data_IF_495472112238
#
_entry.id   IF_495472112238
#
_cell.length_a   1.000
_cell.length_b   1.000
_cell.length_c   1.000
_cell.angle_alpha   90.00
_cell.angle_beta   90.00
_cell.angle_gamma   90.00
#
_symmetry.space_group_name_H-M   'P 1'
#
loop_
_entity.id
_entity.type
_entity.pdbx_description
1 polymer ?
#
# COMPACT_ATOMS: atom_id res chain seq x y z
N UNK A 1 -17.90 -11.90 -39.15
CA UNK A 1 -17.36 -11.57 -37.81
C UNK A 1 -17.96 -12.71 -36.96
N UNK A 2 -17.24 -13.76 -36.81
CA UNK A 2 -17.82 -14.65 -35.71
C UNK A 2 -18.02 -14.00 -34.50
N UNK A 3 -19.49 -13.33 -33.78
CA UNK A 3 -19.84 -13.06 -32.50
C UNK A 3 -19.53 -13.95 -31.79
N UNK A 4 -18.42 -13.76 -30.72
CA UNK A 4 -18.36 -14.66 -29.35
C UNK A 4 -19.73 -14.94 -29.12
N UNK A 5 -20.16 -16.13 -28.41
CA UNK A 5 -21.42 -16.41 -27.68
C UNK A 5 -20.79 -16.96 -26.69
N UNK A 6 -21.88 -16.83 -25.76
CA UNK A 6 -21.43 -17.69 -24.16
C UNK A 6 -23.23 -17.97 -24.42
N UNK A 7 -23.01 -19.24 -23.20
CA UNK A 7 -24.15 -19.93 -22.46
C UNK A 7 -24.65 -19.35 -21.00
N UNK A 8 -25.70 -18.88 -20.90
CA UNK A 8 -26.22 -18.54 -19.11
C UNK A 8 -27.18 -18.97 -19.07
N UNK A 9 -27.71 -19.72 -18.16
CA UNK A 9 -29.25 -20.40 -17.82
C UNK A 9 -29.27 -20.96 -18.66
N UNK A 10 -28.47 -21.75 -20.09
CA UNK A 10 -29.20 -22.37 -20.91
C UNK A 10 -29.71 -21.73 -21.91
N UNK A 11 -29.59 -20.13 -22.13
CA UNK A 11 -29.56 -19.09 -22.99
C UNK A 11 -28.37 -18.91 -23.73
N UNK A 12 -27.89 -18.89 -24.90
CA UNK A 12 -26.85 -18.29 -25.66
C UNK A 12 -27.28 -16.61 -25.86
N UNK A 13 -26.22 -15.52 -25.26
CA UNK A 13 -25.99 -14.21 -25.37
C UNK A 13 -24.84 -14.14 -26.03
N UNK A 14 -24.97 -13.09 -27.46
CA UNK A 14 -23.86 -12.45 -27.57
C UNK A 14 -23.40 -11.46 -26.74
N UNK A 15 -21.82 -11.42 -26.74
CA UNK A 15 -21.37 -10.82 -26.10
C UNK A 15 -21.21 -9.18 -26.62
N UNK A 16 -21.56 -8.48 -27.68
CA UNK A 16 -22.27 -7.15 -27.48
C UNK A 16 -23.58 -7.13 -27.02
N UNK A 17 -24.53 -8.21 -26.70
CA UNK A 17 -25.65 -8.04 -26.03
C UNK A 17 -25.41 -7.72 -24.66
N UNK A 18 -24.93 -9.10 -24.68
CA UNK A 18 -24.06 -8.67 -22.99
C UNK A 18 -23.84 -7.55 -22.43
N UNK A 19 -22.86 -7.12 -22.77
CA UNK A 19 -22.26 -5.49 -22.49
C UNK A 19 -23.12 -4.35 -22.79
N UNK A 20 -23.76 -4.33 -23.29
CA UNK A 20 -24.66 -3.30 -23.53
C UNK A 20 -25.97 -3.45 -22.63
N UNK A 21 -26.44 -4.56 -22.50
CA UNK A 21 -27.33 -5.57 -21.26
C UNK A 21 -26.77 -4.92 -20.18
N UNK A 22 -25.91 -4.44 -19.46
CA UNK A 22 -24.50 -4.08 -18.83
C UNK A 22 -25.45 -2.55 -17.72
N UNK A 23 -26.27 -2.72 -17.67
CA UNK A 23 -27.05 -0.92 -17.14
C UNK A 23 -26.30 -0.87 -15.66
N UNK A 24 -25.47 -1.48 -15.03
CA UNK A 24 -24.03 -0.31 -14.35
C UNK A 24 -22.58 0.07 -14.85
N UNK A 25 -22.73 0.88 -14.94
CA UNK A 25 -21.46 1.71 -15.10
C UNK A 25 -20.64 1.12 -14.57
N UNK A 26 -19.53 0.77 -13.42
CA UNK A 26 -19.04 0.32 -12.68
C UNK A 26 -18.33 -1.09 -13.68
N UNK A 27 -19.46 -1.87 -13.74
CA UNK A 27 -19.50 -3.20 -14.76
C UNK A 27 -18.91 -3.03 -16.12
N UNK A 28 -19.62 -1.95 -16.86
CA UNK A 28 -18.89 -1.43 -17.98
C UNK A 28 -17.80 -0.31 -17.58
N UNK A 29 -17.44 -0.06 -17.08
CA UNK A 29 -15.72 0.66 -17.13
C UNK A 29 -14.99 -0.65 -16.34
N UNK A 30 -15.37 -1.65 -15.25
CA UNK A 30 -14.30 -2.69 -15.41
C UNK A 30 -14.42 -3.61 -16.21
N UNK A 31 -14.99 -3.95 -17.49
CA UNK A 31 -14.98 -4.58 -18.66
C UNK A 31 -13.67 -3.78 -19.27
N UNK A 32 -14.38 -2.30 -19.99
CA UNK A 32 -13.27 -1.34 -20.80
C UNK A 32 -12.16 -1.48 -20.02
N UNK A 33 -11.55 -1.70 -18.29
CA UNK A 33 -10.70 -1.29 -18.19
C UNK A 33 -9.21 -2.49 -18.29
N UNK A 34 -10.10 -4.23 -17.96
CA UNK A 34 -9.28 -4.90 -18.32
C UNK A 34 -8.96 -5.30 -20.08
N UNK A 35 -9.73 -5.20 -20.72
CA UNK A 35 -9.51 -4.98 -22.06
C UNK A 35 -8.73 -4.04 -22.52
N UNK A 36 -8.70 -2.33 -21.87
CA UNK A 36 -7.56 -1.68 -21.78
C UNK A 36 -6.19 -2.59 -21.62
N UNK A 37 -6.39 -2.30 -20.31
CA UNK A 37 -5.10 -3.38 -20.09
C UNK A 37 -4.43 -4.44 -20.60
N UNK A 38 -5.08 -5.51 -21.43
CA UNK A 38 -4.76 -5.92 -22.47
C UNK A 38 -4.22 -5.55 -23.53
N UNK A 39 -4.54 -4.51 -23.89
CA UNK A 39 -3.82 -3.75 -25.72
C UNK A 39 -2.62 -2.78 -25.13
N UNK A 40 -2.98 -2.42 -23.83
CA UNK A 40 -1.82 -1.88 -23.00
C UNK A 40 -0.53 -2.55 -22.72
N UNK A 41 -0.54 -3.57 -22.41
CA UNK A 41 0.39 -4.76 -21.86
C UNK A 41 0.39 -5.32 -23.29
N UNK A 42 0.00 -5.51 -24.33
CA UNK A 42 0.92 -6.18 -25.93
C UNK A 42 1.18 -4.98 -26.26
N UNK A 43 1.06 -4.06 -26.04
CA UNK A 43 2.13 -3.07 -26.88
C UNK A 43 3.15 -3.04 -26.10
N UNK A 44 3.23 -2.51 -24.42
CA UNK A 44 4.71 -2.52 -24.29
C UNK A 44 5.35 -4.14 -23.96
N UNK A 45 4.89 -4.90 -23.93
CA UNK A 45 5.50 -6.69 -24.24
C UNK A 45 6.52 -6.22 -25.70
N UNK A 46 5.68 -5.87 -26.90
CA UNK A 46 6.25 -5.39 -28.26
C UNK A 46 7.77 -4.19 -28.41
N UNK A 47 7.06 -3.32 -27.71
CA UNK A 47 7.72 -2.22 -27.27
C UNK A 47 9.09 -2.19 -26.98
N UNK A 48 8.86 -2.94 -25.66
CA UNK A 48 10.41 -3.35 -24.58
C UNK A 48 10.89 -5.09 -25.20
N UNK A 49 10.54 -5.51 -26.18
CA UNK A 49 10.48 -6.47 -26.59
C UNK A 49 10.93 -7.85 -25.31
N UNK A 50 9.93 -7.69 -25.06
CA UNK A 50 9.67 -9.24 -23.79
C UNK A 50 9.59 -9.98 -24.25
N UNK A 51 9.96 -10.89 -25.45
CA UNK A 51 9.96 -12.21 -25.88
C UNK A 51 10.56 -13.33 -25.01
N UNK A 52 10.09 -14.37 -25.07
CA UNK A 52 10.41 -15.52 -24.39
C UNK A 52 11.53 -15.43 -24.36
N UNK A 53 12.46 -15.74 -25.33
CA UNK A 53 13.69 -16.01 -25.45
C UNK A 53 14.86 -15.30 -24.79
N UNK A 54 14.07 -14.05 -24.46
CA UNK A 54 14.95 -13.00 -24.28
C UNK A 54 15.61 -13.20 -22.45
N UNK A 55 14.15 -13.34 -21.80
CA UNK A 55 13.82 -13.91 -20.46
C UNK A 55 13.70 -14.94 -19.88
N UNK A 56 14.15 -16.25 -20.38
CA UNK A 56 14.08 -17.39 -20.05
C UNK A 56 12.50 -18.00 -19.71
N UNK A 57 11.45 -17.21 -20.29
CA UNK A 57 10.41 -17.40 -20.40
C UNK A 57 9.68 -18.45 -21.02
N UNK A 58 10.66 -19.78 -20.84
CA UNK A 58 10.21 -20.70 -21.61
C UNK A 58 8.98 -21.78 -20.48
N UNK A 59 7.72 -21.97 -21.52
CA UNK A 59 6.72 -21.95 -20.97
C UNK A 59 7.11 -23.55 -20.57
N UNK A 60 8.07 -24.81 -20.88
CA UNK A 60 7.86 -25.65 -20.28
C UNK A 60 8.53 -25.66 -18.33
N UNK A 61 9.90 -24.54 -18.80
CA UNK A 61 10.13 -23.56 -17.46
C UNK A 61 9.47 -23.53 -16.30
N UNK A 62 8.78 -22.37 -17.04
CA UNK A 62 7.50 -22.13 -16.00
C UNK A 62 6.65 -22.87 -15.62
N UNK A 63 6.03 -24.30 -16.51
CA UNK A 63 5.18 -24.87 -15.80
C UNK A 63 5.86 -25.87 -14.62
N UNK A 64 6.96 -26.48 -15.03
CA UNK A 64 7.65 -27.14 -13.82
C UNK A 64 7.81 -26.20 -12.19
N UNK A 65 8.06 -24.86 -12.66
CA UNK A 65 8.28 -23.97 -11.43
C UNK A 65 6.78 -23.99 -10.64
N UNK A 66 5.84 -23.89 -11.24
CA UNK A 66 4.49 -23.95 -11.32
C UNK A 66 4.16 -25.14 -10.45
N UNK A 67 4.27 -26.51 -11.09
CA UNK A 67 4.28 -27.50 -10.08
C UNK A 67 5.12 -27.76 -9.08
N UNK A 68 6.43 -27.77 -8.85
CA UNK A 68 6.96 -27.70 -7.95
C UNK A 68 6.06 -26.89 -6.42
N UNK A 69 5.93 -25.44 -7.07
CA UNK A 69 5.20 -24.35 -6.04
C UNK A 69 3.83 -24.85 -5.42
N UNK A 70 3.18 -25.52 -6.03
CA UNK A 70 1.54 -26.56 -6.08
C UNK A 70 2.22 -27.96 -5.43
N UNK A 71 3.16 -28.17 -5.56
CA UNK A 71 3.32 -29.95 -5.11
C UNK A 71 2.83 -30.55 -6.15
N UNK A 72 2.81 -30.60 -7.18
CA UNK A 72 1.91 -31.26 -8.31
C UNK A 72 3.39 -32.01 -8.58
N UNK A 73 3.47 -33.22 -8.33
CA UNK A 73 4.47 -34.34 -9.10
C UNK A 73 3.52 -35.00 -9.80
N UNK A 74 2.85 -35.66 -10.27
CA UNK A 74 2.27 -36.33 -11.54
C UNK A 74 2.32 -35.81 -12.53
N UNK A 75 1.75 -36.29 -13.75
CA UNK A 75 0.89 -35.61 -14.94
C UNK A 75 -0.56 -36.03 -14.83
N UNK A 76 -0.91 -36.61 -13.99
CA UNK A 76 -2.09 -37.01 -13.27
C UNK A 76 -2.74 -36.15 -12.52
N UNK A 77 -1.66 -35.58 -11.19
CA UNK A 77 -1.94 -34.19 -10.32
C UNK A 77 -2.28 -33.09 -10.65
N UNK A 78 -2.10 -33.32 -12.35
CA UNK A 78 -1.63 -31.52 -12.82
C UNK A 78 -3.25 -31.97 -14.09
N UNK A 79 -3.36 -33.34 -14.83
CA UNK A 79 -4.51 -33.27 -15.17
C UNK A 79 -5.68 -33.41 -14.09
N UNK A 80 -5.33 -33.17 -12.78
CA UNK A 80 -6.72 -33.15 -11.86
C UNK A 80 -6.92 -31.82 -11.45
N UNK A 81 -5.65 -31.05 -11.31
CA UNK A 81 -5.81 -29.44 -11.27
C UNK A 81 -6.44 -28.87 -12.11
N UNK A 82 -5.87 -28.83 -13.86
CA UNK A 82 -6.63 -28.74 -14.56
C UNK A 82 -7.93 -28.77 -15.08
N UNK A 83 -8.76 -29.76 -14.55
CA UNK A 83 -9.81 -30.18 -14.60
C UNK A 83 -10.45 -29.33 -13.67
N UNK A 84 -10.17 -29.13 -12.08
CA UNK A 84 -11.14 -28.13 -11.50
C UNK A 84 -10.84 -26.50 -11.69
N UNK A 85 -10.16 -26.54 -12.46
CA UNK A 85 -9.66 -24.80 -13.11
C UNK A 85 -10.74 -25.03 -13.84
N UNK A 86 -11.13 -25.97 -14.93
CA UNK A 86 -12.05 -26.35 -16.04
C UNK A 86 -10.64 -25.38 -17.50
N UNK A 87 -9.98 -25.62 -17.90
CA UNK A 87 -8.54 -25.12 -18.11
C UNK A 87 -7.93 -26.62 -19.08
N UNK A 88 -7.73 -26.28 -20.47
CA UNK A 88 -6.80 -27.21 -20.84
C UNK A 88 -4.87 -26.69 -20.37
N UNK A 89 -4.31 -27.91 -20.68
CA UNK A 89 -2.72 -27.00 -20.57
C UNK A 89 -1.89 -26.33 -21.60
N UNK A 90 -2.88 -26.01 -22.71
CA UNK A 90 -2.16 -24.78 -23.65
C UNK A 90 -2.54 -23.29 -23.00
N UNK A 91 -3.76 -23.47 -22.35
CA UNK A 91 -4.28 -22.36 -22.34
C UNK A 91 -3.71 -21.89 -20.94
N UNK A 92 -3.10 -23.08 -20.22
CA UNK A 92 -3.31 -22.58 -18.68
C UNK A 92 -1.36 -22.09 -18.77
N UNK A 93 -0.46 -22.19 -19.81
CA UNK A 93 0.87 -22.46 -19.87
C UNK A 93 0.99 -20.87 -20.49
N UNK A 94 -0.01 -20.36 -21.30
CA UNK A 94 -0.20 -19.22 -22.24
C UNK A 94 -0.21 -18.51 -20.53
N UNK A 95 -1.30 -18.66 -20.06
CA UNK A 95 -1.55 -18.01 -18.96
C UNK A 95 0.02 -17.55 -18.02
N UNK A 96 0.53 -18.36 -17.85
CA UNK A 96 1.20 -18.41 -16.89
C UNK A 96 2.82 -17.75 -17.84
N UNK A 97 2.72 -17.97 -18.51
CA UNK A 97 3.94 -16.83 -19.60
C UNK A 97 3.02 -15.31 -19.80
N UNK A 98 1.91 -15.69 -19.83
CA UNK A 98 1.71 -13.91 -19.76
C UNK A 98 1.03 -13.09 -18.51
N UNK A 99 1.34 -13.87 -17.28
CA UNK A 99 1.65 -13.64 -15.80
C UNK A 99 3.17 -13.28 -15.72
N UNK A 100 3.75 -13.80 -16.30
CA UNK A 100 5.40 -13.68 -16.04
C UNK A 100 6.07 -12.62 -16.63
N UNK A 101 5.35 -12.11 -17.82
CA UNK A 101 5.44 -11.16 -18.45
C UNK A 101 5.17 -9.94 -18.23
N UNK A 102 3.86 -10.10 -17.21
CA UNK A 102 3.14 -8.75 -16.64
C UNK A 102 4.17 -8.34 -15.85
N UNK A 103 4.82 -9.44 -14.77
CA UNK A 103 5.87 -9.02 -13.63
C UNK A 103 6.97 -8.76 -14.02
N UNK A 104 7.44 -9.18 -15.18
CA UNK A 104 8.46 -8.43 -15.61
C UNK A 104 8.55 -6.96 -16.25
N UNK A 105 7.02 -6.41 -16.71
CA UNK A 105 6.67 -5.42 -17.37
C UNK A 105 6.60 -4.40 -15.82
N UNK A 106 5.91 -5.01 -14.77
CA UNK A 106 6.05 -4.11 -13.65
C UNK A 106 7.32 -3.72 -13.09
N UNK A 107 8.26 -4.73 -13.16
CA UNK A 107 9.78 -4.54 -12.95
C UNK A 107 10.28 -3.30 -13.27
N UNK A 108 10.21 -3.17 -15.20
CA UNK A 108 10.61 -2.60 -15.57
C UNK A 108 9.99 -1.30 -15.55
N UNK A 109 9.34 -0.97 -15.29
CA UNK A 109 8.32 0.45 -15.30
C UNK A 109 7.97 0.81 -14.06
N UNK A 110 8.33 0.17 -12.60
CA UNK A 110 8.24 0.65 -11.35
C UNK A 110 9.69 0.57 -10.74
N UNK A 111 10.35 1.56 -11.05
CA UNK A 111 12.35 1.84 -10.40
C UNK A 111 12.12 1.41 -8.60
N UNK A 112 13.05 1.35 -8.22
CA UNK A 112 13.08 1.59 -6.71
C UNK A 112 13.47 2.65 -6.35
N UNK A 113 13.28 3.87 -6.73
CA UNK A 113 13.64 5.35 -6.25
C UNK A 113 11.91 5.38 -6.20
N UNK A 114 11.20 5.01 -7.07
CA UNK A 114 9.89 5.72 -7.00
C UNK A 114 9.22 4.65 -5.92
N UNK A 115 9.55 3.48 -5.33
CA UNK A 115 8.91 3.10 -4.25
C UNK A 115 9.87 3.55 -3.00
N UNK A 116 11.14 3.88 -3.20
CA UNK A 116 11.31 4.56 -2.14
C UNK A 116 10.74 6.02 -1.67
N UNK A 117 10.46 6.79 -2.56
CA UNK A 117 9.68 7.69 -2.04
C UNK A 117 8.14 7.77 -2.23
N UNK A 118 7.39 6.66 -2.79
CA UNK A 118 6.21 6.34 -2.19
C UNK A 118 6.28 6.01 -0.46
N UNK A 119 6.98 4.97 -0.19
CA UNK A 119 7.30 4.45 1.19
C UNK A 119 7.66 5.83 2.07
N UNK A 120 8.57 6.50 1.92
CA UNK A 120 8.87 7.86 2.90
C UNK A 120 7.29 8.57 2.65
N UNK A 121 6.50 8.74 2.03
CA UNK A 121 5.39 9.41 1.76
C UNK A 121 4.33 8.99 2.82
N UNK A 122 4.09 8.00 2.96
CA UNK A 122 3.68 7.04 3.49
C UNK A 122 3.84 6.28 4.92
N UNK A 123 5.15 6.28 4.92
CA UNK A 123 6.08 6.09 6.25
C UNK A 123 5.07 7.13 7.68
N UNK A 124 5.07 8.18 7.37
CA UNK A 124 4.83 9.24 8.62
C UNK A 124 3.41 8.89 8.73
N UNK A 125 2.29 8.00 8.01
CA UNK A 125 1.10 7.78 8.32
C UNK A 125 1.13 6.23 8.56
N UNK A 126 2.05 5.72 8.82
CA UNK A 126 1.63 4.69 9.33
C UNK A 126 2.80 4.73 10.71
N UNK A 127 4.09 5.38 10.91
CA UNK A 127 4.57 5.27 12.37
C UNK A 127 3.83 6.10 13.55
N UNK A 128 4.48 5.18 14.62
CA UNK A 128 3.13 5.79 15.67
C UNK A 128 4.23 5.69 17.22
N UNK A 129 3.73 6.78 17.85
CA UNK A 129 4.81 7.11 19.00
C UNK A 129 3.53 6.70 20.45
N UNK A 130 4.33 6.23 21.23
CA UNK A 130 3.76 6.48 22.68
C UNK A 130 4.72 7.44 23.76
N UNK A 131 4.65 8.30 23.95
CA UNK A 131 4.94 9.23 24.77
C UNK A 131 4.76 9.74 25.86
N UNK A 132 5.49 10.30 27.03
CA UNK A 132 4.43 10.74 28.13
C UNK A 132 4.55 12.47 27.99
N UNK A 133 3.71 13.21 28.68
CA UNK A 133 3.16 14.46 28.14
C UNK A 133 2.94 15.13 29.36
N UNK A 134 3.72 16.03 30.03
CA UNK A 134 3.27 17.23 30.88
C UNK A 134 3.21 18.84 30.25
N UNK A 135 1.97 18.93 30.43
CA UNK A 135 1.84 20.18 30.24
C UNK A 135 1.82 21.70 31.48
N UNK A 136 2.37 22.53 31.17
CA UNK A 136 2.11 23.84 32.75
C UNK A 136 1.98 25.25 31.90
N UNK A 137 1.66 25.98 32.78
CA UNK A 137 1.17 27.30 31.33
C UNK A 137 2.51 28.11 31.62
N UNK A 138 3.43 27.96 32.80
CA UNK A 138 4.73 28.89 33.39
C UNK A 138 5.69 28.08 32.97
N UNK A 139 7.10 28.89 32.07
CA UNK A 139 7.95 28.72 31.79
C UNK A 139 9.12 27.99 33.33
N UNK A 140 8.98 28.96 34.32
CA UNK A 140 9.28 28.15 35.48
C UNK A 140 8.96 27.09 36.29
N UNK A 141 7.74 27.08 35.94
CA UNK A 141 7.30 25.60 36.62
C UNK A 141 8.14 24.45 35.76
N UNK A 142 8.09 24.61 34.03
CA UNK A 142 8.45 23.56 33.33
C UNK A 142 9.81 23.21 33.67
N UNK A 143 10.32 24.13 33.79
CA UNK A 143 12.17 24.32 34.06
C UNK A 143 12.72 23.48 35.31
N UNK A 144 11.49 23.73 36.18
CA UNK A 144 11.66 23.37 37.58
C UNK A 144 11.41 21.90 37.77
N UNK A 145 9.90 21.74 36.77
CA UNK A 145 9.75 20.20 36.36
C UNK A 145 10.62 19.32 35.94
N UNK A 146 11.18 19.83 34.58
CA UNK A 146 12.49 19.14 33.80
C UNK A 146 13.49 18.98 34.95
N UNK A 147 14.22 19.67 35.42
CA UNK A 147 15.08 19.81 36.81
C UNK A 147 14.54 18.54 37.50
N UNK A 148 13.55 18.35 38.00
CA UNK A 148 12.75 17.10 38.99
C UNK A 148 13.03 16.12 38.03
N UNK A 149 12.43 15.35 37.17
CA UNK A 149 12.70 14.64 36.20
C UNK A 149 13.69 13.97 35.64
N UNK A 150 14.85 14.66 35.70
CA UNK A 150 16.20 14.82 35.32
C UNK A 150 17.32 14.51 35.97
N UNK A 151 17.26 15.36 37.31
CA UNK A 151 18.19 15.12 38.18
C UNK A 151 17.87 15.18 39.09
N UNK A 152 16.43 14.77 40.02
CA UNK A 152 16.37 14.17 41.13
C UNK A 152 15.57 13.31 40.93
N UNK A 153 15.29 12.35 39.92
CA UNK A 153 15.05 11.27 39.08
C UNK A 153 13.37 10.85 39.41
N UNK A 154 12.57 11.93 39.65
CA UNK A 154 10.96 11.88 40.08
C UNK A 154 10.50 11.25 39.11
N UNK A 155 8.88 10.73 39.33
CA UNK A 155 8.58 9.94 38.80
C UNK A 155 7.52 10.52 37.65
N UNK A 156 7.95 10.55 36.52
CA UNK A 156 6.73 11.50 35.28
C UNK A 156 5.59 11.28 35.34
N UNK A 157 5.10 9.92 35.56
CA UNK A 157 3.71 9.96 35.74
C UNK A 157 3.11 10.69 37.04
N UNK A 158 3.84 10.76 38.13
CA UNK A 158 3.21 11.52 39.05
C UNK A 158 3.22 12.76 39.19
N UNK A 159 4.32 13.17 38.64
CA UNK A 159 4.67 14.89 38.14
C UNK A 159 3.64 15.31 37.23
N UNK A 160 2.89 14.32 36.59
CA UNK A 160 2.31 14.66 35.59
C UNK A 160 0.61 14.49 35.77
N UNK A 161 0.26 13.69 36.66
CA UNK A 161 -0.65 13.93 37.54
C UNK A 161 -0.96 15.04 38.78
N UNK A 162 -0.06 15.81 39.16
CA UNK A 162 0.15 16.28 40.11
C UNK A 162 -0.30 18.14 39.10
N UNK A 163 0.59 18.29 37.78
CA UNK A 163 0.81 19.55 37.67
C UNK A 163 0.85 19.98 36.08
N UNK A 164 0.11 18.51 35.48
CA UNK A 164 -0.31 18.81 34.10
C UNK A 164 -1.43 19.36 34.21
N UNK A 165 -1.82 20.50 33.35
CA UNK A 165 -2.82 21.22 33.09
C UNK A 165 -3.75 20.12 32.08
N UNK A 166 -3.06 19.38 31.38
CA UNK A 166 -4.08 18.56 30.24
C UNK A 166 -4.99 17.33 30.58
N UNK A 167 -5.64 16.80 30.05
CA UNK A 167 -6.29 15.34 30.10
C UNK A 167 -5.43 14.35 30.05
N UNK A 168 -4.35 14.65 29.23
CA UNK A 168 -3.64 13.25 29.72
C UNK A 168 -2.87 12.94 31.70
N UNK A 169 -3.10 14.14 31.86
CA UNK A 169 -2.45 14.15 33.55
C UNK A 169 -3.33 13.16 34.44
N UNK A 170 -4.69 12.77 33.85
CA UNK A 170 -5.60 11.58 34.73
C UNK A 170 -4.79 9.98 34.85
N UNK A 171 -4.02 10.09 33.42
CA UNK A 171 -3.16 8.89 32.90
C UNK A 171 -1.71 9.09 32.83
N UNK A 172 -1.72 10.00 34.67
CA UNK A 172 -0.25 10.05 34.33
C UNK A 172 1.21 10.44 33.21
N UNK A 173 -0.11 11.23 32.48
CA UNK A 173 0.48 11.90 30.94
C UNK A 173 0.94 10.63 29.84
N UNK A 174 0.74 9.90 29.72
CA UNK A 174 0.70 8.93 29.07
C UNK A 174 -0.06 9.46 28.05
N UNK A 175 0.00 9.11 26.33
CA UNK A 175 -0.54 9.46 24.91
C UNK A 175 0.40 8.70 24.08
N UNK A 176 -1.22 7.95 23.89
CA UNK A 176 -0.49 6.99 22.15
C UNK A 176 -1.78 5.34 22.53
N UNK A 177 -1.12 5.03 21.80
CA UNK A 177 -0.50 4.80 20.48
C UNK A 177 -1.23 6.08 19.52
N UNK A 178 -0.46 6.86 18.98
CA UNK A 178 -0.71 7.79 18.02
C UNK A 178 -0.08 8.04 16.79
N UNK A 179 -0.56 7.87 15.84
CA UNK A 179 0.12 8.47 14.31
C UNK A 179 0.97 9.29 14.33
N UNK A 180 2.30 9.46 13.75
CA UNK A 180 3.05 10.95 13.87
C UNK A 180 2.47 11.73 12.56
N UNK A 181 2.12 11.93 12.10
CA UNK A 181 1.28 12.70 11.20
C UNK A 181 0.32 13.60 12.16
N UNK A 182 -0.25 12.88 12.64
CA UNK A 182 -1.84 13.59 13.17
C UNK A 182 -0.75 14.68 14.97
N UNK A 183 0.55 14.66 14.79
CA UNK A 183 0.62 15.33 16.33
C UNK A 183 1.07 16.85 15.00
N UNK A 184 0.92 17.77 16.44
CA UNK A 184 1.51 19.40 16.09
C UNK A 184 2.67 18.94 15.53
N UNK A 185 3.42 19.89 13.90
CA UNK A 185 4.93 19.74 13.86
C UNK A 185 5.95 19.80 14.32
N UNK A 186 5.80 20.99 15.73
CA UNK A 186 7.03 20.96 16.35
C UNK A 186 7.33 19.65 17.84
N UNK A 187 6.00 19.30 18.16
CA UNK A 187 5.87 18.34 18.88
C UNK A 187 6.67 17.04 18.11
N UNK A 188 6.26 16.74 16.80
CA UNK A 188 6.64 15.40 15.88
C UNK A 188 8.19 15.84 15.93
N UNK A 189 8.58 16.51 15.57
CA UNK A 189 9.63 17.24 14.99
C UNK A 189 10.97 16.49 16.44
N UNK A 190 10.56 16.77 17.84
CA UNK A 190 10.97 16.34 19.08
C UNK A 190 11.11 15.20 18.59
N UNK A 191 9.93 14.92 19.09
CA UNK A 191 9.98 12.89 19.39
C UNK A 191 10.94 12.13 18.31
N UNK A 192 10.46 12.89 16.56
CA UNK A 192 11.58 12.04 16.05
C UNK A 192 12.95 12.32 16.13
N UNK A 193 13.78 12.96 17.08
CA UNK A 193 14.78 13.11 17.44
C UNK A 193 15.34 12.36 18.93
N UNK A 194 14.21 11.92 19.11
CA UNK A 194 14.37 11.38 20.56
C UNK A 194 14.78 10.07 20.33
N UNK A 195 15.14 9.24 21.69
CA UNK A 195 15.38 7.57 21.79
C UNK A 195 14.74 7.33 22.39
N UNK A 196 14.19 6.02 22.85
CA UNK A 196 13.39 5.55 23.90
C UNK A 196 14.23 5.67 25.24
N UNK A 197 13.19 6.68 26.18
CA UNK A 197 13.51 6.70 27.62
C UNK A 197 13.90 8.36 27.89
N UNK A 198 14.37 9.07 26.40
CA UNK A 198 14.56 10.49 26.15
C UNK A 198 13.88 11.29 26.88
N UNK A 199 14.04 12.46 27.45
CA UNK A 199 12.74 13.48 28.61
C UNK A 199 13.71 15.02 27.43
N UNK A 200 12.40 15.05 26.77
CA UNK A 200 12.99 16.75 25.83
C UNK A 200 12.69 18.01 27.18
N UNK A 201 13.92 18.77 26.98
CA UNK A 201 13.82 20.45 27.07
C UNK A 201 11.99 20.47 27.56
N UNK A 202 11.94 21.75 28.15
CA UNK A 202 10.45 22.36 27.96
C UNK A 202 10.71 22.94 26.48
N UNK A 203 9.69 23.14 26.05
CA UNK A 203 9.31 23.54 24.51
C UNK A 203 7.72 24.09 24.70
N UNK A 204 7.54 25.26 23.71
CA UNK A 204 5.74 25.42 23.37
C UNK A 204 5.63 25.13 22.13
N UNK A 205 4.53 24.91 22.01
CA UNK A 205 3.87 24.65 20.70
C UNK A 205 2.94 25.92 19.98
N UNK A 206 2.45 26.23 20.37
CA UNK A 206 1.30 27.45 20.68
C UNK A 206 1.82 28.77 21.22
N UNK A 207 2.85 28.94 21.84
CA UNK A 207 3.12 30.17 23.08
C UNK A 207 2.23 30.01 24.19
N UNK A 208 1.34 29.09 24.30
CA UNK A 208 0.36 29.13 25.47
C UNK A 208 0.53 28.23 26.82
N UNK A 209 1.25 27.17 26.04
CA UNK A 209 1.57 26.03 27.43
C UNK A 209 3.07 26.08 27.23
N UNK A 210 4.10 25.35 28.31
CA UNK A 210 5.44 25.03 27.90
C UNK A 210 4.87 22.82 28.21
N UNK A 211 5.56 22.44 27.62
CA UNK A 211 5.22 20.90 27.00
C UNK A 211 6.86 20.11 27.60
N UNK A 212 6.74 19.39 28.71
CA UNK A 212 7.82 18.16 28.71
C UNK A 212 7.33 16.89 28.08
N UNK A 213 7.68 16.21 27.18
CA UNK A 213 7.75 14.91 26.78
C UNK A 213 8.73 13.80 27.42
N UNK A 214 8.53 13.34 27.40
CA UNK A 214 9.33 11.35 27.37
C UNK A 214 8.70 10.38 26.11
N UNK A 215 9.54 10.23 25.56
CA UNK A 215 9.37 9.11 24.30
C UNK A 215 9.33 7.91 25.07
N UNK A 216 8.40 7.14 25.22
CA UNK A 216 8.32 5.58 25.58
C UNK A 216 8.47 4.41 24.92
N UNK A 217 7.59 4.61 23.51
CA UNK A 217 7.99 3.87 22.54
C UNK A 217 7.88 4.49 20.83
N UNK A 218 8.87 3.70 19.91
CA UNK A 218 8.68 4.42 18.45
C UNK A 218 8.52 3.46 17.74
N UNK A 219 7.27 3.09 17.58
CA UNK A 219 6.93 1.67 16.29
C UNK A 219 7.21 2.67 15.06
N UNK A 220 8.46 2.27 14.32
CA UNK A 220 9.16 2.49 13.33
C UNK A 220 8.57 1.76 12.22
N UNK A 221 7.52 1.96 11.24
CA UNK A 221 7.67 0.96 10.15
C UNK A 221 8.86 1.07 9.47
N UNK A 222 9.76 -0.21 9.14
CA UNK A 222 10.87 -0.41 8.26
C UNK A 222 10.38 -0.96 6.89
N UNK A 223 10.61 -0.40 5.61
CA UNK A 223 10.37 -1.41 4.45
C UNK A 223 11.20 -2.51 4.26
N UNK A 224 10.25 -3.43 4.03
CA UNK A 224 10.61 -5.13 4.10
C UNK A 224 10.04 -5.40 2.55
N UNK A 225 10.03 -7.00 2.71
CA UNK A 225 9.73 -7.05 0.72
C UNK A 225 8.26 -7.48 0.92
N UNK A 226 7.36 -7.41 1.72
CA UNK A 226 6.21 -7.58 1.94
C UNK A 226 5.36 -5.79 1.20
N UNK A 227 6.06 -4.76 2.06
CA UNK A 227 5.75 -3.59 1.53
C UNK A 227 6.29 -3.08 0.92
N UNK A 228 7.51 -3.37 0.19
CA UNK A 228 7.57 -3.38 -1.01
C UNK A 228 7.04 -3.55 -1.93
N UNK A 229 6.48 -5.10 -2.56
CA UNK A 229 5.95 -5.53 -3.36
C UNK A 229 4.21 -5.26 -2.99
N UNK A 230 3.69 -4.79 -2.09
CA UNK A 230 2.35 -4.03 -1.77
C UNK A 230 2.81 -2.51 -2.87
N UNK A 231 3.59 -1.77 -2.74
CA UNK A 231 3.97 -0.52 -2.92
C UNK A 231 4.34 -0.51 -4.73
N UNK A 232 5.02 -1.93 -5.04
CA UNK A 232 5.10 -1.82 -5.99
C UNK A 232 3.92 -2.34 -7.24
N UNK A 233 2.90 -2.53 -6.54
CA UNK A 233 1.68 -2.98 -6.80
C UNK A 233 1.25 -1.79 -7.08
N UNK A 234 1.25 -0.80 -6.15
CA UNK A 234 0.33 0.12 -6.26
C UNK A 234 0.86 1.53 -7.19
N UNK A 235 2.04 1.09 -7.32
CA UNK A 235 2.71 2.10 -8.31
C UNK A 235 2.34 1.76 -9.69
N UNK A 236 2.25 0.50 -9.84
CA UNK A 236 2.31 -0.51 -11.46
C UNK A 236 0.22 0.10 -11.39
N UNK A 237 -0.80 -0.22 -10.71
CA UNK A 237 -2.00 0.33 -10.88
C UNK A 237 -1.83 2.13 -11.07
N UNK A 238 -1.12 2.78 -10.75
CA UNK A 238 -0.86 4.21 -10.61
C UNK A 238 -0.74 4.42 -12.15
N UNK A 239 0.21 3.46 -12.87
CA UNK A 239 0.97 3.43 -14.15
C UNK A 239 0.12 3.17 -15.23
N UNK A 240 -0.15 1.86 -14.66
CA UNK A 240 -1.84 1.33 -15.79
C UNK A 240 -2.40 2.62 -16.14
N UNK A 241 -3.17 2.65 -15.00
CA UNK A 241 -4.46 4.27 -14.79
C UNK A 241 -3.75 5.50 -16.04
N UNK A 242 -2.80 5.90 -15.51
CA UNK A 242 -2.09 6.73 -16.39
C UNK A 242 -2.06 6.55 -17.84
N UNK A 243 -1.72 5.21 -18.27
CA UNK A 243 -1.56 5.49 -19.59
C UNK A 243 -2.81 4.79 -20.23
N UNK A 244 -3.66 4.55 -19.22
CA UNK A 244 -5.36 4.17 -20.18
C UNK A 244 -6.29 5.73 -20.11
N UNK A 245 -5.26 6.46 -19.37
CA UNK A 245 -6.08 7.92 -19.35
C UNK A 245 -7.70 7.98 -19.40
N UNK A 246 -8.08 7.31 -18.26
CA UNK A 246 -9.19 6.23 -17.43
C UNK A 246 -10.31 7.82 -17.25
N UNK A 247 -9.74 8.73 -17.69
CA UNK A 247 -10.74 9.80 -17.25
C UNK A 247 -11.86 10.33 -18.82
N UNK A 248 -11.34 9.72 -19.52
CA UNK A 248 -11.50 10.29 -20.95
C UNK A 248 -12.77 9.11 -21.60
N UNK A 249 -12.39 7.88 -20.78
CA UNK A 249 -13.84 6.95 -21.34
C UNK A 249 -15.07 7.40 -21.00
N UNK A 250 -15.78 7.99 -20.30
CA UNK A 250 -16.99 8.61 -20.03
C UNK A 250 -17.21 9.77 -20.60
N UNK A 251 -16.43 10.13 -21.22
CA UNK A 251 -17.11 11.44 -22.03
C UNK A 251 -17.30 11.54 -23.35
N UNK A 252 -17.02 10.81 -24.40
CA UNK A 252 -17.48 10.56 -26.13
C UNK A 252 -18.04 9.34 -26.27
N UNK A 253 -19.48 8.66 -26.18
CA UNK A 253 -20.38 8.40 -27.05
C UNK A 253 -22.05 8.94 -26.93
N UNK A 254 -21.93 10.31 -26.88
CA UNK A 254 -23.34 10.47 -27.74
C UNK A 254 -23.29 10.80 -29.38
N UNK A 255 -23.15 9.59 -30.28
CA UNK A 255 -23.21 10.23 -31.97
C UNK A 255 -24.85 11.09 -31.69
N UNK A 256 -24.57 12.38 -31.93
CA UNK A 256 -25.62 13.02 -32.58
C UNK A 256 -26.36 12.20 -33.68
N UNK A 257 -27.51 12.10 -33.51
CA UNK A 257 -28.59 11.80 -34.63
C UNK A 257 -28.82 12.11 -35.85
#
# INVERSE_FOLDING_TARGET
>A
MDSYKFSILGEEIHFNDAFLGLNNHEARYAVLKELGKRILFQRYFNEMQIFPDKYDLEAESLLQKFCAQQKISTPEDLENFLSKIKQDKDSFVERLVYEEKIKLLKQIVVSSHNINDLFLEKKMRQDSVIFSLLRVEKETMARELYYRLTHDLQDFGELAKQFSVGTEARHGGIVGPIQLQTLNPELRSRLVSMQEGDISESFTVDGSQYLIVKLIRFDRVTLNIQIENSLRDELFEQWINRQLNLNNFGSKAAPSG
#
